data_IF_474723695224
#
_entry.id   IF_474723695224
#
_cell.length_a   1.000
_cell.length_b   1.000
_cell.length_c   1.000
_cell.angle_alpha   90.00
_cell.angle_beta   90.00
_cell.angle_gamma   90.00
#
_symmetry.space_group_name_H-M   'P 1'
#
loop_
_entity.id
_entity.type
_entity.pdbx_description
1 polymer ?
#
# COMPACT_ATOMS: atom_id res chain seq x y z
N UNK A 1 -73.11 -39.98 -44.74
CA UNK A 1 -72.45 -39.83 -43.92
C UNK A 1 -71.77 -38.33 -43.72
N UNK A 2 -72.43 -37.50 -42.19
CA UNK A 2 -72.68 -35.91 -41.28
C UNK A 2 -71.14 -35.76 -41.45
N UNK A 3 -70.55 -34.13 -42.05
CA UNK A 3 -69.46 -34.30 -41.00
C UNK A 3 -70.08 -33.32 -40.00
N UNK A 4 -68.80 -33.75 -38.49
CA UNK A 4 -69.05 -33.42 -37.65
C UNK A 4 -67.74 -32.56 -37.57
N UNK A 5 -68.51 -31.34 -37.42
CA UNK A 5 -67.64 -30.06 -36.31
C UNK A 5 -66.96 -30.93 -35.23
N UNK A 6 -65.43 -30.51 -35.18
CA UNK A 6 -64.79 -30.62 -34.18
C UNK A 6 -64.55 -29.56 -33.66
N UNK A 7 -64.67 -28.67 -32.79
CA UNK A 7 -64.60 -27.50 -31.65
C UNK A 7 -62.97 -27.21 -31.84
N UNK A 8 -62.45 -26.47 -31.95
CA UNK A 8 -61.35 -25.53 -31.59
C UNK A 8 -61.60 -25.14 -29.97
N UNK A 9 -60.79 -25.67 -29.03
CA UNK A 9 -60.63 -24.64 -27.62
C UNK A 9 -60.39 -23.50 -27.82
N UNK A 10 -60.71 -22.62 -27.35
CA UNK A 10 -60.16 -21.31 -27.05
C UNK A 10 -58.64 -20.90 -27.06
N UNK A 11 -58.11 -20.15 -27.36
CA UNK A 11 -56.89 -20.10 -27.05
C UNK A 11 -57.05 -19.29 -25.50
N UNK A 12 -56.05 -20.17 -24.29
CA UNK A 12 -55.69 -20.41 -23.01
C UNK A 12 -54.90 -18.94 -22.98
N UNK A 13 -54.70 -17.80 -23.01
CA UNK A 13 -53.23 -17.42 -22.65
C UNK A 13 -52.80 -17.51 -22.13
N UNK A 14 -51.29 -17.60 -22.83
CA UNK A 14 -50.09 -18.15 -21.55
C UNK A 14 -49.98 -17.01 -20.93
N UNK A 15 -49.38 -17.31 -19.65
CA UNK A 15 -48.86 -16.58 -18.73
C UNK A 15 -48.20 -15.67 -19.60
N UNK A 16 -48.11 -14.45 -19.50
CA UNK A 16 -47.14 -12.97 -19.98
C UNK A 16 -45.85 -13.41 -18.57
N UNK A 17 -45.18 -13.93 -19.22
CA UNK A 17 -43.66 -14.05 -18.41
C UNK A 17 -43.25 -13.06 -18.58
N UNK A 18 -43.35 -11.61 -18.60
CA UNK A 18 -43.00 -10.29 -18.66
C UNK A 18 -41.72 -10.92 -17.56
N UNK A 19 -40.77 -10.73 -17.85
CA UNK A 19 -39.53 -10.92 -17.20
C UNK A 19 -39.28 -9.91 -16.27
N UNK A 20 -39.45 -10.17 -14.58
CA UNK A 20 -39.51 -9.00 -13.53
C UNK A 20 -37.91 -9.30 -13.51
N UNK A 21 -36.93 -8.47 -14.65
CA UNK A 21 -36.04 -8.57 -14.28
C UNK A 21 -36.03 -6.63 -13.39
N UNK A 22 -35.75 -7.30 -12.48
CA UNK A 22 -35.83 -6.27 -11.08
C UNK A 22 -34.84 -5.19 -11.33
N UNK A 23 -35.27 -3.70 -11.69
CA UNK A 23 -34.02 -3.30 -12.05
C UNK A 23 -33.14 -2.80 -11.63
N UNK A 24 -32.16 -3.00 -12.03
CA UNK A 24 -30.82 -3.22 -11.57
C UNK A 24 -30.62 -1.74 -11.27
N UNK A 25 -30.62 -1.83 -9.75
CA UNK A 25 -30.78 -0.22 -8.97
C UNK A 25 -29.85 0.66 -9.65
N UNK A 26 -29.79 1.54 -10.66
CA UNK A 26 -29.13 2.64 -10.66
C UNK A 26 -28.62 3.20 -9.53
N UNK A 27 -28.00 3.16 -9.27
CA UNK A 27 -27.49 3.51 -7.67
C UNK A 27 -27.04 4.77 -7.99
N UNK A 28 -27.93 6.37 -8.24
CA UNK A 28 -27.60 7.24 -8.62
C UNK A 28 -26.07 7.36 -8.46
N UNK A 29 -24.89 8.39 -9.04
CA UNK A 29 -23.98 8.97 -9.06
C UNK A 29 -24.05 9.80 -7.79
N UNK A 30 -23.81 9.14 -6.71
CA UNK A 30 -22.67 9.57 -5.29
C UNK A 30 -22.87 11.00 -5.54
N UNK A 31 -24.00 11.87 -5.40
CA UNK A 31 -24.40 13.16 -5.32
C UNK A 31 -22.80 13.81 -4.17
N UNK A 32 -21.95 14.56 -5.13
CA UNK A 32 -21.14 15.01 -3.96
C UNK A 32 -21.69 15.31 -2.97
N UNK A 33 -21.81 14.54 -1.74
CA UNK A 33 -22.09 15.13 -0.15
C UNK A 33 -21.00 15.47 0.29
N UNK A 34 -21.62 17.33 0.46
CA UNK A 34 -20.88 18.60 1.18
C UNK A 34 -19.63 17.81 2.22
N UNK A 35 -19.78 17.17 2.75
CA UNK A 35 -19.06 16.06 3.75
C UNK A 35 -18.05 17.03 3.99
N UNK A 36 -17.61 17.58 5.49
CA UNK A 36 -16.38 18.26 5.86
C UNK A 36 -15.45 16.83 6.12
N UNK A 37 -15.72 15.64 5.82
CA UNK A 37 -14.74 14.35 6.09
C UNK A 37 -14.28 14.60 5.71
N UNK A 38 -13.46 14.42 4.37
CA UNK A 38 -12.98 14.24 3.55
C UNK A 38 -11.63 15.71 4.17
N UNK A 39 -11.96 16.96 4.14
CA UNK A 39 -10.99 17.60 4.75
C UNK A 39 -10.53 17.83 6.21
N UNK A 40 -11.44 17.04 7.19
CA UNK A 40 -10.88 16.57 8.01
C UNK A 40 -9.87 15.70 8.76
N UNK A 41 -10.15 14.18 7.36
CA UNK A 41 -9.27 13.63 7.34
C UNK A 41 -7.43 13.82 6.55
N UNK A 42 -8.16 14.64 5.93
CA UNK A 42 -6.80 15.66 5.72
C UNK A 42 -6.01 16.40 6.31
N UNK A 43 -6.61 17.15 7.20
CA UNK A 43 -6.17 17.72 8.76
C UNK A 43 -5.57 17.10 9.79
N UNK A 44 -6.11 15.73 9.53
CA UNK A 44 -5.55 14.76 11.18
C UNK A 44 -4.76 14.26 9.89
N UNK A 45 -4.57 13.92 8.84
CA UNK A 45 -3.12 13.20 8.34
C UNK A 45 -2.17 14.49 8.47
N UNK A 46 -2.33 15.56 8.01
CA UNK A 46 -1.22 16.66 8.24
C UNK A 46 -1.09 16.63 9.31
N UNK A 47 -1.82 17.01 9.85
CA UNK A 47 -1.20 17.11 12.01
C UNK A 47 -0.87 15.72 12.81
N UNK A 48 -1.13 14.08 11.73
CA UNK A 48 -0.47 13.15 12.48
C UNK A 48 1.42 13.09 11.91
N UNK A 49 1.36 13.94 10.27
CA UNK A 49 2.38 13.53 10.02
C UNK A 49 3.69 14.80 10.37
N UNK A 50 2.82 16.11 10.92
CA UNK A 50 4.13 17.05 11.49
C UNK A 50 4.38 16.98 12.89
N UNK A 51 3.03 15.81 13.68
CA UNK A 51 3.30 15.42 15.21
C UNK A 51 5.07 14.33 14.97
N UNK A 52 4.14 13.29 14.32
CA UNK A 52 5.47 12.26 13.74
C UNK A 52 6.85 12.69 13.22
N UNK A 53 7.18 13.56 12.22
CA UNK A 53 7.75 14.41 12.13
C UNK A 53 8.59 15.60 13.35
N UNK A 54 7.91 16.04 14.07
CA UNK A 54 8.41 16.75 15.74
C UNK A 54 8.58 15.62 16.29
N UNK A 55 8.00 14.47 16.66
CA UNK A 55 8.94 13.63 17.82
C UNK A 55 10.18 13.02 16.93
N UNK A 56 9.87 12.91 15.65
CA UNK A 56 11.97 12.30 15.24
C UNK A 56 12.49 13.39 15.21
N UNK A 57 12.12 14.79 14.87
CA UNK A 57 13.36 15.81 15.14
C UNK A 57 13.41 16.17 16.55
N UNK A 58 12.42 16.61 17.63
CA UNK A 58 12.62 16.71 19.04
C UNK A 58 13.22 15.40 19.73
N UNK A 59 13.16 14.17 19.65
CA UNK A 59 13.86 13.15 20.36
C UNK A 59 15.27 12.68 19.82
N UNK A 60 15.62 13.02 18.80
CA UNK A 60 17.25 13.17 18.34
C UNK A 60 17.74 14.60 18.34
N UNK A 61 17.06 15.86 18.63
CA UNK A 61 17.11 17.41 18.76
C UNK A 61 17.95 17.66 17.74
N UNK A 62 18.20 18.99 16.94
CA UNK A 62 19.03 19.64 16.30
C UNK A 62 20.17 19.26 15.77
N UNK A 63 20.99 18.84 16.90
CA UNK A 63 22.03 18.15 16.78
C UNK A 63 22.79 16.68 16.53
N UNK A 64 21.68 16.08 16.92
CA UNK A 64 21.60 14.74 15.92
C UNK A 64 21.17 14.90 14.57
N UNK A 65 19.69 15.14 14.04
CA UNK A 65 19.62 15.61 12.64
C UNK A 65 20.96 16.41 12.01
N UNK A 66 21.57 17.44 12.12
CA UNK A 66 22.88 17.71 11.43
C UNK A 66 23.91 16.32 11.39
N UNK A 67 23.76 15.68 12.28
CA UNK A 67 24.46 14.32 12.24
C UNK A 67 24.11 13.20 11.34
N UNK A 68 22.81 13.56 11.53
CA UNK A 68 22.06 11.91 10.05
C UNK A 68 21.97 12.04 9.07
N UNK A 69 22.11 14.18 8.91
CA UNK A 69 21.55 14.08 7.18
C UNK A 69 22.66 13.47 6.35
N UNK A 70 22.67 12.84 5.57
CA UNK A 70 23.36 12.19 4.72
C UNK A 70 24.08 13.19 3.97
N UNK A 71 25.17 13.45 3.99
CA UNK A 71 26.38 14.52 2.96
C UNK A 71 26.25 13.89 1.10
N UNK A 72 26.25 12.39 1.08
CA UNK A 72 25.98 11.72 -0.26
C UNK A 72 24.97 11.73 -0.81
N UNK A 73 25.21 12.27 -2.10
CA UNK A 73 23.55 12.76 -3.34
C UNK A 73 22.88 11.20 -3.55
N UNK A 74 23.66 10.06 -3.24
CA UNK A 74 23.68 8.66 -3.82
C UNK A 74 22.53 8.08 -2.63
N UNK A 75 22.79 8.96 -1.54
CA UNK A 75 21.06 8.57 -0.37
C UNK A 75 19.77 8.86 -1.11
N UNK A 76 19.95 9.73 -1.16
CA UNK A 76 18.82 10.64 -1.44
C UNK A 76 18.32 10.07 -2.74
N UNK A 77 19.04 9.50 -3.75
CA UNK A 77 18.68 8.93 -5.32
C UNK A 77 17.99 7.28 -4.83
N UNK A 78 18.83 6.74 -4.35
CA UNK A 78 18.29 5.43 -3.78
C UNK A 78 16.78 5.69 -2.91
N UNK A 79 17.01 6.53 -1.94
CA UNK A 79 15.64 6.45 -0.95
C UNK A 79 14.36 7.07 -2.24
N UNK A 80 14.81 7.76 -3.17
CA UNK A 80 13.65 8.28 -4.20
C UNK A 80 12.66 6.99 -4.83
N UNK A 81 13.98 6.22 -4.94
CA UNK A 81 13.86 5.03 -6.12
C UNK A 81 13.22 4.07 -5.07
N UNK A 82 13.54 3.33 -3.69
CA UNK A 82 12.64 2.84 -2.75
C UNK A 82 11.29 3.39 -2.42
N UNK A 83 11.29 4.41 -2.41
CA UNK A 83 9.88 5.35 -2.11
C UNK A 83 9.02 5.12 -2.83
N UNK A 84 9.51 5.41 -4.75
CA UNK A 84 8.96 5.52 -5.24
C UNK A 84 8.31 4.02 -6.79
N UNK A 85 9.41 3.28 -5.72
CA UNK A 85 8.48 1.50 -6.23
C UNK A 85 7.21 1.63 -5.66
N UNK A 86 6.67 1.47 -4.61
CA UNK A 86 5.09 0.89 -4.53
C UNK A 86 4.11 1.71 -5.62
N UNK A 87 4.09 3.25 -5.33
CA UNK A 87 3.51 3.51 -6.74
C UNK A 87 3.43 3.36 -8.02
N UNK A 88 5.15 2.85 -8.49
CA UNK A 88 5.36 2.65 -9.56
C UNK A 88 4.72 1.38 -9.98
N UNK A 89 5.11 0.55 -8.76
CA UNK A 89 4.37 -0.72 -9.63
C UNK A 89 3.08 -1.13 -9.40
N UNK A 90 2.14 -0.19 -8.66
CA UNK A 90 0.69 0.03 -8.38
C UNK A 90 0.53 0.24 -10.07
N UNK A 91 1.00 1.34 -10.40
CA UNK A 91 0.94 1.84 -11.25
C UNK A 91 0.57 1.13 -12.45
N UNK A 92 1.95 0.25 -12.43
CA UNK A 92 1.86 -1.02 -14.19
C UNK A 92 0.90 -1.90 -13.68
N UNK A 93 0.68 -2.18 -12.54
CA UNK A 93 -0.26 -3.38 -12.24
C UNK A 93 -1.99 -2.71 -12.78
N UNK A 94 -1.92 -1.43 -12.13
CA UNK A 94 -3.73 -0.90 -12.43
C UNK A 94 -3.51 -0.56 -14.45
N UNK A 95 -2.50 -0.28 -14.89
CA UNK A 95 -2.16 0.48 -16.28
C UNK A 95 -2.46 -1.35 -17.27
N UNK A 96 -1.82 -2.32 -16.41
CA UNK A 96 -2.33 -3.50 -16.88
C UNK A 96 -3.55 -4.10 -17.09
N UNK A 97 -4.62 -3.95 -15.56
CA UNK A 97 -5.98 -4.50 -15.25
C UNK A 97 -6.62 -3.49 -15.80
N UNK A 98 -6.67 -2.44 -16.31
CA UNK A 98 -7.93 -0.97 -16.39
C UNK A 98 -7.41 -0.04 -17.30
N UNK A 99 -6.07 0.15 -17.57
CA UNK A 99 -5.28 0.99 -18.87
C UNK A 99 -5.79 2.08 -18.21
N UNK A 100 -5.76 2.38 -16.66
CA UNK A 100 -5.56 3.68 -16.08
C UNK A 100 -4.75 4.83 -16.91
N UNK A 101 -5.24 6.08 -16.75
CA UNK A 101 -4.41 7.08 -17.43
C UNK A 101 -3.10 7.23 -16.09
N UNK A 102 -2.21 8.54 -16.97
CA UNK A 102 -1.17 8.79 -16.31
C UNK A 102 -1.25 9.55 -14.60
N UNK A 103 -2.80 10.20 -15.26
CA UNK A 103 -3.75 10.65 -14.12
C UNK A 103 -3.88 9.69 -12.21
N UNK A 104 -3.80 8.65 -12.66
CA UNK A 104 -3.77 7.73 -11.65
C UNK A 104 -2.61 7.80 -10.71
N UNK A 105 -1.40 7.99 -11.54
CA UNK A 105 -0.21 8.13 -10.73
C UNK A 105 -0.50 9.05 -9.40
N UNK A 106 -0.85 10.30 -8.99
CA UNK A 106 -1.79 10.68 -8.20
C UNK A 106 -1.92 10.24 -7.07
N UNK A 107 -3.34 9.39 -7.55
CA UNK A 107 -4.52 8.57 -6.65
C UNK A 107 -3.47 7.54 -6.12
N UNK A 108 -2.42 6.79 -6.65
CA UNK A 108 -1.74 6.12 -6.05
C UNK A 108 -0.72 6.50 -4.75
N UNK A 109 -0.32 7.54 -5.53
CA UNK A 109 0.61 7.77 -4.00
C UNK A 109 -0.91 8.26 -3.11
N UNK A 110 -1.47 8.87 -3.21
CA UNK A 110 -2.38 8.85 -1.97
C UNK A 110 -3.18 7.97 -1.22
N UNK A 111 -3.27 7.13 -1.85
CA UNK A 111 -3.40 5.13 -1.80
C UNK A 111 -2.39 5.02 -0.80
N UNK A 112 -1.18 4.86 -1.45
CA UNK A 112 0.20 4.74 -0.39
C UNK A 112 -0.05 5.32 1.47
N UNK A 113 0.22 6.76 1.29
CA UNK A 113 0.24 8.16 1.85
C UNK A 113 -0.97 7.34 2.92
N UNK A 114 -2.25 7.51 2.30
CA UNK A 114 -3.44 6.49 3.46
C UNK A 114 -3.54 5.12 3.76
N UNK A 115 -2.35 4.31 3.07
CA UNK A 115 -1.89 2.92 4.20
C UNK A 115 -1.06 3.22 5.10
N UNK A 116 0.46 4.54 5.00
CA UNK A 116 1.30 3.49 5.75
C UNK A 116 0.65 4.81 7.24
N UNK A 117 -0.06 5.89 6.92
CA UNK A 117 -0.22 6.63 8.11
C UNK A 117 -1.59 6.55 8.47
N UNK A 118 -2.43 5.91 8.32
CA UNK A 118 -4.09 6.22 8.64
C UNK A 118 -4.03 4.20 9.15
N UNK A 119 -5.39 4.03 8.75
CA UNK A 119 -5.51 2.30 8.78
C UNK A 119 -5.02 1.23 8.03
N UNK A 120 -4.05 0.73 7.95
CA UNK A 120 -3.78 -0.33 6.70
C UNK A 120 -5.12 -0.83 5.84
N UNK A 121 -5.32 -0.71 4.51
CA UNK A 121 -6.30 -0.82 3.66
C UNK A 121 -7.13 0.41 3.74
N UNK A 122 -6.84 1.63 4.30
CA UNK A 122 -7.56 2.42 3.87
C UNK A 122 -7.26 3.71 2.41
N UNK A 123 -6.41 3.50 2.15
CA UNK A 123 -5.86 3.97 0.50
C UNK A 123 -6.48 2.91 -0.50
N UNK A 124 -6.87 1.70 -0.25
CA UNK A 124 -7.15 0.95 -1.36
C UNK A 124 -8.76 1.55 -1.44
N UNK A 125 -9.32 1.54 -0.47
CA UNK A 125 -10.94 2.13 -0.10
C UNK A 125 -11.12 3.36 -0.64
N UNK A 126 -9.99 4.14 -1.04
CA UNK A 126 -9.76 5.61 -1.31
C UNK A 126 -9.87 5.44 -3.14
N UNK A 127 -8.55 4.30 -3.41
CA UNK A 127 -8.38 4.22 -4.81
C UNK A 127 -9.27 3.74 -5.47
N UNK A 128 -10.39 2.47 -5.22
CA UNK A 128 -11.58 2.07 -5.77
C UNK A 128 -12.30 3.52 -6.00
N UNK A 129 -12.41 4.17 -4.68
CA UNK A 129 -13.37 4.54 -5.06
C UNK A 129 -13.22 6.36 -5.93
N UNK A 130 -11.72 6.24 -6.04
CA UNK A 130 -11.70 7.27 -6.94
C UNK A 130 -11.50 6.65 -8.57
N UNK A 131 -11.72 5.35 -8.59
CA UNK A 131 -11.39 4.53 -10.08
C UNK A 131 -12.87 4.64 -10.40
N UNK A 132 -13.81 3.91 -9.64
CA UNK A 132 -15.68 3.94 -9.49
C UNK A 132 -15.78 5.65 -10.61
N UNK A 133 -15.12 6.55 -10.07
CA UNK A 133 -15.52 7.90 -10.22
C UNK A 133 -14.93 8.47 -11.91
N UNK A 134 -13.42 7.99 -11.86
CA UNK A 134 -13.17 8.19 -13.05
C UNK A 134 -12.97 7.68 -14.52
N UNK A 135 -13.05 6.16 -14.51
CA UNK A 135 -12.79 5.37 -15.06
C UNK A 135 -14.27 4.50 -15.45
N UNK A 136 -14.77 4.30 -16.75
CA UNK A 136 -16.10 4.17 -16.86
C UNK A 136 -16.12 2.80 -17.35
N UNK A 137 -16.11 2.08 -15.99
CA UNK A 137 -16.28 0.55 -15.82
C UNK A 137 -17.64 -0.12 -16.40
N UNK A 138 -17.61 -0.88 -16.77
CA UNK A 138 -18.83 -1.63 -17.18
C UNK A 138 -19.26 -2.79 -15.75
N UNK A 139 -17.98 -3.01 -15.60
CA UNK A 139 -18.23 -3.94 -13.81
C UNK A 139 -17.42 -3.12 -12.34
N UNK A 140 -18.18 -3.50 -11.55
CA UNK A 140 -17.27 -2.90 -10.21
C UNK A 140 -16.31 -3.23 -10.00
N UNK A 141 -15.20 -2.43 -9.51
CA UNK A 141 -13.48 -2.94 -9.74
C UNK A 141 -13.47 -3.64 -8.39
N UNK A 142 -14.28 -3.84 -7.83
CA UNK A 142 -13.24 -4.03 -6.32
C UNK A 142 -13.32 -5.39 -6.35
N UNK A 143 -13.67 -6.61 -7.17
CA UNK A 143 -12.74 -7.78 -7.35
C UNK A 143 -11.19 -7.76 -7.72
N UNK A 144 -10.82 -7.07 -8.43
CA UNK A 144 -9.13 -6.90 -8.95
C UNK A 144 -8.83 -5.70 -8.43
N UNK A 145 -8.88 -4.58 -7.04
CA UNK A 145 -8.16 -4.13 -5.99
C UNK A 145 -7.95 -5.01 -4.72
N UNK A 146 -9.17 -5.76 -4.26
CA UNK A 146 -8.98 -6.68 -3.54
C UNK A 146 -7.97 -7.81 -4.03
N UNK A 147 -8.18 -8.46 -4.78
CA UNK A 147 -7.55 -9.73 -4.96
C UNK A 147 -5.36 -8.56 -5.60
N UNK A 148 -5.57 -7.87 -6.04
CA UNK A 148 -4.29 -6.93 -5.88
C UNK A 148 -3.77 -6.90 -4.49
N UNK A 149 -4.57 -6.45 -3.77
CA UNK A 149 -4.18 -6.21 -2.05
C UNK A 149 -3.72 -7.79 -1.37
N UNK A 150 -4.56 -8.50 -1.97
CA UNK A 150 -4.37 -9.84 -1.29
C UNK A 150 -3.02 -10.45 -1.88
N UNK A 151 -2.75 -10.88 -2.76
CA UNK A 151 -1.94 -10.86 -3.95
C UNK A 151 -0.27 -10.47 -3.22
N UNK A 152 -0.93 -9.19 -3.43
CA UNK A 152 0.89 -7.97 -2.49
C UNK A 152 0.77 -8.68 -0.63
N UNK A 153 -0.06 -8.58 -0.18
CA UNK A 153 -0.09 -9.60 1.10
C UNK A 153 0.48 -10.66 1.58
N UNK A 154 0.33 -11.47 0.56
CA UNK A 154 0.85 -12.81 0.28
C UNK A 154 2.55 -12.69 -0.33
N UNK A 155 2.29 -11.92 -1.11
CA UNK A 155 4.16 -12.19 -1.87
C UNK A 155 4.69 -11.27 -0.53
N UNK A 156 4.28 -10.44 0.06
CA UNK A 156 5.01 -9.22 0.77
C UNK A 156 5.23 -10.21 2.35
N UNK A 157 4.81 -11.38 2.48
CA UNK A 157 4.64 -12.30 3.90
C UNK A 157 5.72 -13.43 3.55
N UNK A 158 5.41 -14.07 2.03
CA UNK A 158 6.56 -14.86 1.76
C UNK A 158 7.84 -14.21 1.37
N UNK A 159 7.82 -12.96 0.93
CA UNK A 159 9.26 -12.42 0.99
C UNK A 159 9.99 -12.10 2.38
N UNK A 160 9.32 -11.64 3.14
CA UNK A 160 9.74 -11.63 4.55
C UNK A 160 10.10 -12.40 4.98
N UNK A 161 9.35 -13.62 5.17
CA UNK A 161 9.61 -15.30 5.65
C UNK A 161 11.02 -15.60 4.99
N UNK A 162 11.32 -15.23 3.72
CA UNK A 162 12.98 -15.69 2.94
C UNK A 162 13.60 -15.08 3.62
N UNK A 163 13.38 -13.30 3.39
CA UNK A 163 14.74 -12.28 4.07
C UNK A 163 15.08 -13.10 5.27
N UNK A 164 13.64 -13.17 6.31
CA UNK A 164 13.99 -13.60 7.91
C UNK A 164 14.86 -14.79 7.42
N UNK A 165 14.31 -16.08 7.36
CA UNK A 165 15.54 -17.22 6.61
C UNK A 165 17.20 -16.68 6.32
N UNK A 166 17.15 -15.78 5.42
CA UNK A 166 18.73 -15.82 5.29
C UNK A 166 18.81 -14.90 6.13
N UNK A 167 18.47 -13.77 7.00
CA UNK A 167 19.03 -13.24 8.03
C UNK A 167 19.60 -13.51 9.24
N UNK A 168 18.57 -14.12 9.36
CA UNK A 168 18.39 -14.50 11.22
C UNK A 168 19.59 -15.17 11.30
N UNK A 169 20.15 -16.17 10.88
CA UNK A 169 22.01 -16.66 11.01
C UNK A 169 22.94 -15.73 11.12
N UNK A 170 22.85 -14.29 10.16
CA UNK A 170 23.69 -13.19 10.36
C UNK A 170 23.69 -12.47 11.24
N UNK A 171 22.49 -12.45 12.20
CA UNK A 171 22.54 -11.76 13.50
C UNK A 171 21.85 -11.89 14.73
N UNK A 172 21.18 -13.40 14.52
CA UNK A 172 20.57 -14.15 15.97
C UNK A 172 21.40 -14.04 17.10
N UNK A 173 22.47 -13.99 17.27
CA UNK A 173 23.24 -13.43 18.54
C UNK A 173 22.93 -11.84 18.63
N UNK A 174 22.35 -11.16 17.97
CA UNK A 174 21.99 -9.87 18.51
C UNK A 174 20.69 -9.78 18.67
N UNK A 175 20.07 -10.86 18.54
CA UNK A 175 18.29 -10.26 18.83
C UNK A 175 17.89 -10.71 20.13
N UNK A 176 17.14 -10.48 20.84
CA UNK A 176 16.84 -10.87 21.82
C UNK A 176 15.77 -12.18 22.26
N UNK A 177 16.25 -13.37 22.42
CA UNK A 177 14.99 -14.55 22.63
C UNK A 177 13.82 -14.24 22.34
N UNK A 178 13.11 -13.85 23.36
CA UNK A 178 11.62 -13.43 23.50
C UNK A 178 11.19 -12.50 22.33
N UNK A 179 12.17 -11.39 21.28
CA UNK A 179 11.93 -10.75 20.49
C UNK A 179 11.73 -11.92 19.18
N UNK A 180 12.83 -12.58 19.15
CA UNK A 180 12.75 -13.59 18.18
C UNK A 180 11.90 -14.70 18.33
N UNK A 181 10.77 -15.10 19.04
CA UNK A 181 9.88 -15.73 19.51
C UNK A 181 8.65 -14.99 19.17
N UNK A 182 8.71 -13.89 19.44
CA UNK A 182 7.55 -13.02 18.80
C UNK A 182 7.45 -13.06 17.06
N UNK A 183 8.58 -12.56 16.55
CA UNK A 183 8.83 -12.38 15.10
C UNK A 183 8.68 -14.30 14.57
N UNK A 184 8.83 -14.95 15.23
CA UNK A 184 8.18 -16.46 14.64
C UNK A 184 7.21 -17.11 14.75
N UNK A 185 6.09 -16.09 15.50
CA UNK A 185 4.86 -16.54 15.95
C UNK A 185 4.12 -15.50 15.17
N UNK A 186 4.71 -14.00 14.98
CA UNK A 186 4.21 -13.37 13.91
C UNK A 186 3.87 -13.63 12.42
N UNK A 187 4.97 -14.27 11.89
CA UNK A 187 5.38 -14.22 11.02
C UNK A 187 4.77 -15.65 10.78
N UNK A 188 4.65 -17.24 11.39
CA UNK A 188 3.93 -18.08 11.13
C UNK A 188 2.67 -17.55 11.06
N UNK A 189 2.01 -17.03 11.75
CA UNK A 189 0.71 -16.91 12.06
C UNK A 189 0.55 -15.81 10.44
N UNK A 190 1.14 -14.89 9.93
CA UNK A 190 0.73 -14.40 8.61
C UNK A 190 0.93 -15.08 7.67
N UNK A 191 1.57 -16.25 7.43
CA UNK A 191 2.09 -17.41 6.63
C UNK A 191 0.74 -18.03 6.33
N UNK A 192 0.08 -18.51 7.92
CA UNK A 192 -0.68 -19.44 8.10
C UNK A 192 -1.78 -18.68 7.43
N UNK A 193 -2.26 -17.19 7.48
CA UNK A 193 -3.88 -16.51 6.70
C UNK A 193 -3.26 -16.68 5.53
N UNK A 194 -2.11 -16.44 5.05
CA UNK A 194 -1.46 -16.48 3.62
C UNK A 194 -1.83 -18.32 2.61
N UNK A 195 -2.00 -19.19 3.69
CA UNK A 195 -1.81 -20.19 3.03
C UNK A 195 -3.47 -20.65 3.15
N UNK A 196 -3.89 -20.09 3.69
CA UNK A 196 -5.64 -20.34 4.13
C UNK A 196 -6.16 -19.69 2.94
N UNK A 197 -5.63 -18.33 2.45
CA UNK A 197 -6.38 -17.46 1.34
C UNK A 197 -6.24 -18.40 0.24
N UNK A 198 -4.70 -18.86 0.16
CA UNK A 198 -4.57 -20.14 -1.43
C UNK A 198 -5.62 -20.95 -1.31
N UNK A 199 -5.58 -21.47 -0.15
CA UNK A 199 -6.31 -22.62 -0.53
C UNK A 199 -7.79 -22.85 -0.45
N UNK A 200 -8.10 -21.27 -0.47
CA UNK A 200 -9.73 -21.32 -0.72
C UNK A 200 -9.93 -20.13 -1.84
N UNK A 201 -8.64 -20.21 -2.95
CA UNK A 201 -8.08 -19.18 -3.99
C UNK A 201 -9.06 -19.34 -4.96
N UNK A 202 -10.12 -20.82 -5.20
CA UNK A 202 -11.21 -21.02 -6.15
C UNK A 202 -12.38 -19.92 -6.21
N UNK A 203 -12.72 -19.41 -4.64
CA UNK A 203 -14.10 -18.56 -4.26
C UNK A 203 -13.18 -16.98 -3.52
N UNK A 204 -12.50 -17.00 -3.46
CA UNK A 204 -11.57 -15.54 -2.85
C UNK A 204 -11.33 -14.89 -3.99
N UNK A 205 -10.51 -15.50 -5.56
CA UNK A 205 -10.22 -14.37 -6.15
C UNK A 205 -11.17 -14.69 -7.81
N UNK A 206 -10.97 -13.12 -7.72
CA UNK A 206 -11.89 -13.01 -9.30
C UNK A 206 -11.01 -12.79 -10.56
N UNK A 207 -9.94 -12.31 -10.62
CA UNK A 207 -9.22 -12.46 -11.77
C UNK A 207 -8.69 -13.59 -12.39
N UNK A 208 -8.52 -13.67 -13.67
CA UNK A 208 -7.82 -14.83 -14.32
C UNK A 208 -6.27 -15.24 -13.44
N UNK A 209 -5.59 -16.55 -13.31
CA UNK A 209 -4.81 -16.81 -13.17
C UNK A 209 -3.13 -15.92 -13.61
N UNK A 210 -3.68 -15.61 -15.02
CA UNK A 210 -2.92 -15.09 -15.42
C UNK A 210 -2.54 -13.94 -15.01
N UNK A 211 -3.25 -13.08 -14.27
CA UNK A 211 -3.23 -11.93 -13.99
C UNK A 211 -2.87 -11.62 -12.26
N UNK A 212 -3.11 -12.58 -11.37
CA UNK A 212 -2.88 -13.45 -10.15
C UNK A 212 -1.19 -12.87 -10.28
N UNK A 213 -0.82 -14.02 -11.23
CA UNK A 213 0.86 -14.32 -11.31
C UNK A 213 1.40 -13.13 -11.67
N UNK A 214 0.93 -12.25 -12.42
CA UNK A 214 1.75 -11.18 -12.95
C UNK A 214 1.94 -10.09 -11.67
N UNK A 215 0.71 -9.85 -11.07
CA UNK A 215 0.59 -9.11 -9.77
C UNK A 215 1.67 -9.99 -9.25
N UNK A 216 1.69 -10.85 -8.72
CA UNK A 216 2.84 -11.68 -7.40
C UNK A 216 3.85 -11.18 -8.49
N UNK A 217 4.53 -11.34 -9.50
CA UNK A 217 5.88 -11.21 -9.92
C UNK A 217 6.53 -9.66 -9.83
N UNK A 218 5.14 -8.86 -10.16
CA UNK A 218 5.42 -7.02 -9.90
C UNK A 218 5.78 -6.80 -8.70
N UNK A 219 5.15 -7.33 -7.57
CA UNK A 219 5.32 -7.77 -6.09
C UNK A 219 6.70 -7.84 -6.22
N UNK A 220 7.15 -9.25 -5.89
CA UNK A 220 8.46 -9.51 -5.86
C UNK A 220 9.49 -8.81 -6.27
N UNK A 221 9.24 -8.09 -7.69
CA UNK A 221 10.37 -7.09 -8.28
C UNK A 221 10.24 -5.98 -7.61
N UNK A 222 9.02 -5.68 -6.88
CA UNK A 222 8.95 -4.18 -6.34
C UNK A 222 9.89 -4.39 -4.58
N UNK A 223 9.59 -5.58 -4.15
CA UNK A 223 10.07 -6.09 -2.93
C UNK A 223 11.75 -5.68 -3.16
N UNK A 224 12.04 -6.34 -3.85
CA UNK A 224 12.98 -6.52 -4.51
C UNK A 224 14.10 -5.27 -4.55
N UNK A 225 13.61 -4.44 -5.42
CA UNK A 225 13.47 -3.09 -5.80
C UNK A 225 13.88 -2.04 -4.10
N UNK A 226 12.76 -1.60 -3.40
CA UNK A 226 12.60 -1.55 -2.53
C UNK A 226 13.62 -1.66 -1.64
N UNK A 227 13.85 -3.25 -1.09
CA UNK A 227 15.35 -3.96 -0.42
C UNK A 227 16.43 -3.48 -0.45
N UNK A 228 16.76 -3.30 -2.45
CA UNK A 228 18.16 -3.27 -2.71
C UNK A 228 18.60 -1.85 -2.50
N UNK A 229 17.51 -0.90 -2.95
CA UNK A 229 17.55 0.48 -3.36
C UNK A 229 17.88 0.88 -1.52
N UNK A 230 16.96 0.83 -0.68
CA UNK A 230 17.05 1.07 0.95
C UNK A 230 18.93 0.57 1.05
N UNK A 231 19.31 -0.75 0.88
CA UNK A 231 20.16 -1.01 1.50
C UNK A 231 21.66 -0.22 0.55
N UNK A 232 21.15 0.13 -0.46
CA UNK A 232 22.37 1.02 -1.54
C UNK A 232 21.93 2.50 -0.87
N UNK A 233 20.80 2.66 -0.17
CA UNK A 233 20.53 4.48 0.10
C UNK A 233 21.54 4.25 1.99
N UNK A 234 21.43 3.23 1.93
CA UNK A 234 21.95 3.54 3.94
C UNK A 234 23.80 3.08 3.58
N UNK A 235 24.33 2.37 2.41
CA UNK A 235 25.62 2.26 2.30
C UNK A 235 26.15 3.08 1.05
N UNK A 236 25.71 4.18 0.65
CA UNK A 236 25.93 5.96 0.51
C UNK A 236 25.96 6.64 1.35
N UNK A 237 25.20 6.11 2.58
CA UNK A 237 25.35 7.35 4.27
C UNK A 237 26.52 6.68 4.73
N UNK A 238 26.38 5.66 5.00
CA UNK A 238 27.29 5.52 5.91
C UNK A 238 28.30 3.79 5.56
N UNK A 239 29.20 4.10 4.36
CA UNK A 239 30.46 2.93 3.62
C UNK A 239 31.35 2.22 4.63
N UNK A 240 31.09 2.54 5.68
CA UNK A 240 32.09 1.75 6.62
C UNK A 240 31.64 0.50 7.54
N UNK A 241 30.15 0.68 7.66
CA UNK A 241 29.37 -0.68 7.57
C UNK A 241 29.41 -2.05 6.43
N UNK A 242 28.99 -3.12 6.97
CA UNK A 242 29.52 -4.11 5.83
C UNK A 242 28.42 -4.27 5.57
N UNK A 243 27.98 -4.89 4.19
CA UNK A 243 27.09 -5.37 3.45
C UNK A 243 25.95 -5.90 4.12
N UNK A 244 26.76 -7.28 4.52
CA UNK A 244 25.75 -7.87 5.77
C UNK A 244 24.67 -6.69 6.62
N UNK A 245 25.72 -6.00 7.28
CA UNK A 245 24.93 -5.55 8.21
C UNK A 245 23.62 -4.74 7.75
N UNK A 246 23.50 -4.45 6.37
CA UNK A 246 22.54 -3.97 5.95
C UNK A 246 21.23 -4.91 5.30
N UNK A 247 21.69 -5.94 4.82
CA UNK A 247 20.60 -6.95 4.34
C UNK A 247 20.02 -7.47 5.84
N UNK A 248 20.66 -7.69 6.87
CA UNK A 248 20.29 -7.98 7.85
C UNK A 248 18.62 -6.68 8.73
N UNK A 249 19.32 -5.57 8.59
CA UNK A 249 18.76 -4.47 8.79
C UNK A 249 17.61 -4.32 7.77
N UNK A 250 17.26 -4.33 6.26
CA UNK A 250 16.35 -4.42 5.70
C UNK A 250 15.50 -5.45 6.06
N UNK A 251 16.34 -7.31 5.69
CA UNK A 251 15.60 -8.00 6.55
C UNK A 251 14.76 -7.71 7.81
N UNK A 252 15.46 -7.10 8.95
CA UNK A 252 14.23 -6.66 10.36
C UNK A 252 13.26 -5.83 10.11
N UNK A 253 13.97 -4.67 8.98
CA UNK A 253 12.92 -3.68 8.69
C UNK A 253 11.49 -4.63 7.81
N UNK A 254 11.44 -5.51 6.88
CA UNK A 254 10.66 -6.39 6.25
C UNK A 254 9.85 -7.57 7.43
N UNK A 255 10.47 -8.15 8.56
CA UNK A 255 9.76 -8.35 9.45
C UNK A 255 8.99 -8.19 10.71
N UNK A 256 9.71 -6.45 10.72
CA UNK A 256 9.12 -6.13 11.70
C UNK A 256 7.74 -5.20 11.40
N UNK A 257 7.42 -5.09 9.96
CA UNK A 257 6.58 -4.67 9.22
C UNK A 257 5.37 -5.50 8.65
N UNK A 258 5.56 -6.90 9.63
CA UNK A 258 4.58 -7.64 9.71
C UNK A 258 4.04 -8.17 10.89
N UNK A 259 4.58 -7.33 11.79
CA UNK A 259 3.46 -7.11 13.36
C UNK A 259 2.55 -6.93 13.70
N UNK A 260 1.57 -7.77 13.63
CA UNK A 260 0.47 -6.94 14.19
C UNK A 260 0.31 -6.30 15.28
N UNK A 261 -0.68 -4.99 15.02
CA UNK A 261 -0.82 -4.16 16.48
C UNK A 261 0.32 -3.35 16.79
N UNK A 262 1.02 -3.20 15.66
CA UNK A 262 2.74 -1.95 16.48
C UNK A 262 2.54 -0.99 15.73
N UNK A 263 1.82 -0.16 16.27
CA UNK A 263 2.17 1.54 15.97
C UNK A 263 3.44 1.79 16.02
N UNK A 264 3.35 2.74 14.53
CA UNK A 264 4.50 3.34 14.19
C UNK A 264 5.67 2.33 14.25
N UNK A 265 5.46 1.53 12.75
CA UNK A 265 6.69 0.33 12.62
C UNK A 265 8.48 0.79 12.26
N UNK A 266 8.18 2.34 11.55
CA UNK A 266 9.64 2.71 11.35
C UNK A 266 10.24 3.30 12.75
N UNK A 267 9.59 3.58 13.95
CA UNK A 267 10.24 4.15 15.29
C UNK A 267 10.26 2.89 15.65
N UNK A 268 9.76 1.50 15.91
CA UNK A 268 9.80 0.82 16.47
C UNK A 268 11.39 0.08 15.85
N UNK A 269 11.52 0.11 14.07
CA UNK A 269 12.90 -0.02 13.92
C UNK A 269 14.02 0.21 14.19
N UNK A 270 13.44 1.82 14.54
CA UNK A 270 14.97 2.84 14.96
C UNK A 270 15.21 2.19 16.37
N UNK A 271 13.90 1.85 17.77
CA UNK A 271 14.37 0.96 19.25
C UNK A 271 14.94 -0.23 18.75
N UNK A 272 14.85 -0.92 17.58
CA UNK A 272 15.11 -2.15 17.08
C UNK A 272 16.92 -1.91 16.86
N UNK A 273 16.99 -1.29 16.12
CA UNK A 273 18.46 -0.45 15.95
C UNK A 273 19.42 -0.42 16.79
N UNK A 274 18.28 0.87 18.44
CA UNK A 274 19.47 0.32 19.34
C UNK A 274 18.91 -0.65 20.32
N UNK A 275 18.17 -1.43 20.16
CA UNK A 275 18.45 -2.59 21.00
C UNK A 275 18.85 -3.72 20.69
N UNK A 276 19.41 -3.64 19.39
CA UNK A 276 20.20 -5.16 18.35
C UNK A 276 21.41 -4.97 18.49
N UNK A 277 21.43 -3.43 18.12
CA UNK A 277 23.40 -3.14 17.74
C UNK A 277 24.14 -2.75 18.91
N UNK A 278 23.20 -1.87 19.99
CA UNK A 278 24.16 -1.72 20.77
C UNK A 278 25.02 -0.46 20.67
N UNK A 279 25.50 0.76 21.59
CA UNK A 279 25.98 2.17 21.82
C UNK A 279 26.58 2.27 19.88
N UNK A 280 26.13 1.97 18.67
CA UNK A 280 26.27 3.03 17.67
C UNK A 280 24.93 3.63 17.21
N UNK A 281 24.72 5.18 18.02
CA UNK A 281 24.22 6.02 17.77
C UNK A 281 23.70 6.73 16.70
N UNK A 282 24.92 6.15 15.56
CA UNK A 282 24.95 6.58 14.44
C UNK A 282 23.91 5.60 13.32
N UNK A 283 23.83 4.73 13.58
CA UNK A 283 23.24 3.79 12.56
C UNK A 283 21.35 4.28 13.27
N UNK A 284 21.37 4.27 14.81
CA UNK A 284 19.84 4.61 14.96
C UNK A 284 19.48 5.96 14.43
N UNK A 285 20.25 7.37 14.11
CA UNK A 285 20.21 8.11 13.70
C UNK A 285 19.72 7.84 12.33
N UNK A 286 20.38 7.35 11.49
CA UNK A 286 20.05 7.04 10.53
C UNK A 286 19.01 6.72 10.07
N UNK A 287 18.74 5.43 10.79
CA UNK A 287 17.09 4.54 10.45
C UNK A 287 16.25 6.00 10.73
N UNK A 288 16.23 6.64 11.85
CA UNK A 288 15.22 8.18 12.09
C UNK A 288 15.37 8.97 11.05
N UNK A 289 16.55 9.14 10.50
CA UNK A 289 16.32 10.16 9.04
C UNK A 289 15.91 9.46 7.95
N UNK A 290 15.84 8.33 8.27
CA UNK A 290 14.72 7.59 7.13
C UNK A 290 13.70 7.27 6.92
N UNK A 291 13.02 7.71 8.16
CA UNK A 291 11.66 7.34 8.51
C UNK A 291 11.08 8.37 8.64
N UNK A 292 11.76 9.52 8.95
CA UNK A 292 11.56 11.26 8.93
C UNK A 292 11.45 11.49 7.24
N UNK A 293 12.53 11.24 6.62
CA UNK A 293 12.62 11.45 5.55
C UNK A 293 11.04 10.50 4.50
N UNK A 294 10.94 9.57 5.06
CA UNK A 294 9.38 9.17 4.50
C UNK A 294 8.09 9.56 4.70
N UNK A 295 7.98 10.48 6.12
CA UNK A 295 6.65 11.35 6.10
C UNK A 295 6.84 12.87 5.44
N UNK A 296 8.71 13.20 5.65
CA UNK A 296 8.12 14.79 4.91
C UNK A 296 8.16 14.17 3.59
N UNK A 297 8.46 13.20 2.40
CA UNK A 297 8.00 12.97 1.40
C UNK A 297 5.91 13.07 1.12
N UNK A 298 5.55 12.06 1.93
CA UNK A 298 4.10 11.96 2.26
C UNK A 298 3.62 13.49 2.52
N UNK A 299 4.34 14.23 3.21
CA UNK A 299 4.06 16.15 3.32
C UNK A 299 4.01 16.63 2.24
N UNK A 300 4.88 16.61 1.71
CA UNK A 300 5.43 17.68 0.05
C UNK A 300 4.46 16.95 -0.68
N UNK A 301 4.36 15.54 -1.22
CA UNK A 301 3.19 14.97 -2.07
C UNK A 301 1.92 15.42 -1.59
N UNK A 302 1.90 15.20 -0.39
CA UNK A 302 0.14 15.55 -0.06
C UNK A 302 0.07 17.41 -0.08
N UNK A 303 0.81 18.20 0.24
CA UNK A 303 0.55 19.61 -0.39
C UNK A 303 0.65 20.14 -1.71
N UNK A 304 1.50 19.36 -2.29
CA UNK A 304 1.68 19.16 -3.62
C UNK A 304 0.39 19.12 -4.28
N UNK A 305 -0.26 17.97 -4.02
CA UNK A 305 -1.45 17.06 -4.76
C UNK A 305 -2.76 18.65 -4.39
N UNK A 306 -2.05 18.72 -3.10
CA UNK A 306 -3.58 19.61 -2.25
C UNK A 306 -3.21 21.34 -3.42
N UNK A 307 -2.28 21.81 -3.50
CA UNK A 307 -1.78 22.94 -4.05
C UNK A 307 -2.84 23.00 -5.54
N UNK A 308 -2.04 21.65 -6.42
CA UNK A 308 -2.32 21.57 -7.98
C UNK A 308 -4.34 21.48 -7.88
N UNK A 309 -5.02 20.58 -7.20
CA UNK A 309 -6.33 20.71 -6.90
C UNK A 309 -7.12 21.93 -6.82
N UNK A 310 -6.19 23.02 -5.64
CA UNK A 310 -6.71 24.17 -5.77
C UNK A 310 -6.24 25.28 -7.38
N UNK A 311 -5.47 25.12 -7.53
CA UNK A 311 -4.98 25.84 -8.66
C UNK A 311 -6.02 25.34 -9.67
N UNK A 312 -6.24 24.41 -10.02
CA UNK A 312 -6.99 23.75 -11.26
C UNK A 312 -8.89 24.33 -10.75
N UNK A 313 -8.98 24.42 -9.54
CA UNK A 313 -10.45 24.49 -8.89
C UNK A 313 -10.71 26.41 -9.42
N UNK A 314 -9.39 27.07 -9.35
CA UNK A 314 -9.45 28.36 -9.49
C UNK A 314 -9.46 29.24 -10.92
N UNK A 315 -8.73 28.14 -11.85
CA UNK A 315 -8.66 27.92 -13.08
C UNK A 315 -10.31 27.88 -13.54
N UNK A 316 -10.70 27.10 -12.75
CA UNK A 316 -12.26 26.51 -13.30
C UNK A 316 -13.40 28.04 -13.16
N UNK A 317 -12.90 28.74 -12.10
CA UNK A 317 -13.71 30.00 -11.92
C UNK A 317 -13.76 30.86 -12.70
N UNK A 318 -12.40 30.96 -12.90
CA UNK A 318 -11.73 32.64 -13.98
C UNK A 318 -12.72 32.10 -16.07
N UNK A 319 -12.53 31.13 -15.46
CA UNK A 319 -13.30 30.57 -17.03
C UNK A 319 -15.28 30.89 -16.99
N UNK A 320 -15.56 30.80 -16.12
CA UNK A 320 -17.14 31.02 -16.20
C UNK A 320 -17.40 32.15 -15.74
N UNK A 321 -16.86 33.69 -15.77
CA UNK A 321 -17.09 34.59 -15.42
C UNK A 321 -16.32 34.78 -16.86
#
# INVERSE_FOLDING_TARGET
MKRLRVDEPPLSSAPDITTDAAPLIALKPVQTLRRRWPALLAMLLTAAMLIGLGHELLDHGLAGLRRAVPASPGFYLFFLVSYFALPVCDFLIFRRLWDVPADAFPALNRKRIANDILIGYSGDAYFYAWARARLHMVAAPFGAVKDVSIVSGITGNLTAFLLGAVALPLGYQLIAPDVIRAMIWSLSFALAISLGVLLFSRRVFSLPRRDLWFIFWMDCLRITVTCVAIALAWSWAMPSVSVGMWMFLVAGRQLVSRLPFLPNKDLLFANFAILVIGQDRTLSDLMAFTGASTLLMHLLLTLLFGAVYVLERMREWRHTD
#
